data_IF_864416172634
#
_entry.id   IF_864416172634
#
_cell.length_a   1.000
_cell.length_b   1.000
_cell.length_c   1.000
_cell.angle_alpha   90.00
_cell.angle_beta   90.00
_cell.angle_gamma   90.00
#
_symmetry.space_group_name_H-M   'P 1'
#
loop_
_entity.id
_entity.type
_entity.pdbx_description
1 polymer ?
#
# COMPACT_ATOMS: atom_id res chain seq x y z
N UNK A 1 20.90 -8.62 -9.36
CA UNK A 1 19.76 -8.43 -9.82
C UNK A 1 19.03 -9.70 -8.31
N UNK A 2 17.89 -9.58 -7.86
CA UNK A 2 16.75 -9.80 -6.90
C UNK A 2 16.28 -10.80 -7.18
N UNK A 3 16.62 -11.89 -6.35
CA UNK A 3 16.14 -13.79 -6.38
C UNK A 3 14.57 -13.38 -6.87
N UNK A 4 14.70 -14.81 -7.64
CA UNK A 4 13.01 -15.27 -8.09
C UNK A 4 12.17 -16.40 -7.85
N UNK A 5 11.38 -15.98 -7.10
CA UNK A 5 10.97 -16.81 -6.32
C UNK A 5 9.00 -17.44 -7.04
N UNK A 6 9.35 -18.99 -7.01
CA UNK A 6 7.42 -19.33 -7.33
C UNK A 6 7.00 -19.59 -6.03
N UNK A 7 5.89 -19.58 -5.06
CA UNK A 7 5.09 -19.83 -4.38
C UNK A 7 3.75 -20.88 -4.77
N UNK A 8 3.83 -21.92 -4.19
CA UNK A 8 2.40 -23.01 -4.23
C UNK A 8 1.41 -22.38 -3.49
N UNK A 9 1.33 -21.18 -3.22
CA UNK A 9 -0.10 -20.66 -2.34
C UNK A 9 -0.68 -20.49 -3.00
N UNK A 10 -2.22 -21.17 -3.06
CA UNK A 10 -3.40 -21.26 -3.58
C UNK A 10 -4.22 -20.12 -3.69
N UNK A 11 -3.84 -18.71 -4.24
CA UNK A 11 -4.23 -17.36 -4.35
C UNK A 11 -3.34 -16.56 -5.20
N UNK A 12 -3.92 -15.85 -5.67
CA UNK A 12 -2.99 -14.74 -6.83
C UNK A 12 -2.37 -13.76 -6.35
N UNK A 13 -1.27 -13.53 -6.36
CA UNK A 13 -0.68 -12.81 -5.31
C UNK A 13 1.05 -12.75 -5.85
N UNK A 14 1.57 -11.34 -5.75
CA UNK A 14 2.97 -11.04 -5.88
C UNK A 14 3.75 -10.56 -4.58
N UNK A 15 4.79 -10.34 -4.33
CA UNK A 15 5.43 -9.46 -3.44
C UNK A 15 6.90 -9.20 -3.29
N UNK A 16 7.09 -8.11 -3.81
CA UNK A 16 8.83 -7.94 -2.93
C UNK A 16 9.31 -7.93 -1.60
N UNK A 17 10.02 -8.75 -1.56
CA UNK A 17 10.81 -8.35 0.03
C UNK A 17 12.37 -8.52 0.08
N UNK A 18 12.70 -7.63 0.86
CA UNK A 18 14.24 -7.59 1.14
C UNK A 18 14.62 -6.38 1.18
N UNK A 19 16.27 -5.86 2.35
CA UNK A 19 16.60 -4.34 2.76
C UNK A 19 16.84 -3.75 1.45
N UNK A 20 17.49 -4.50 0.33
CA UNK A 20 18.40 -3.31 -0.86
C UNK A 20 18.23 -3.79 -1.99
N UNK A 21 17.93 -3.60 -2.98
CA UNK A 21 18.10 -3.67 -4.04
C UNK A 21 19.18 -5.50 -4.45
N UNK A 22 20.37 -5.56 -3.84
CA UNK A 22 21.04 -6.32 -3.75
C UNK A 22 21.01 -7.91 -2.91
N UNK A 23 19.84 -7.55 -2.14
CA UNK A 23 19.12 -8.54 -0.99
C UNK A 23 17.92 -8.80 -0.87
N UNK A 24 17.21 -8.74 -2.26
CA UNK A 24 15.34 -8.10 -2.63
C UNK A 24 15.90 -9.52 -3.13
N UNK A 25 14.37 -10.48 -2.55
CA UNK A 25 13.08 -11.13 -3.90
C UNK A 25 11.92 -10.81 -4.00
N UNK A 26 11.54 -11.36 -5.67
CA UNK A 26 10.37 -10.88 -6.01
C UNK A 26 9.96 -12.36 -6.20
N UNK A 27 8.56 -12.70 -5.44
CA UNK A 27 7.76 -14.25 -5.48
C UNK A 27 6.30 -13.82 -5.85
N UNK A 28 6.29 -15.01 -6.98
CA UNK A 28 5.07 -14.88 -7.79
C UNK A 28 4.46 -16.05 -7.09
N UNK A 29 2.74 -16.22 -6.91
CA UNK A 29 2.07 -17.52 -6.51
C UNK A 29 1.74 -18.01 -7.98
N UNK A 30 1.82 -19.26 -7.99
CA UNK A 30 1.42 -20.07 -8.60
C UNK A 30 -0.03 -20.04 -9.91
N UNK A 31 -1.26 -19.43 -9.30
CA UNK A 31 -1.98 -18.92 -9.34
C UNK A 31 -2.42 -17.31 -10.43
N UNK A 32 -1.73 -16.80 -9.50
CA UNK A 32 -1.21 -15.79 -10.49
C UNK A 32 -0.41 -15.30 -11.61
N UNK A 33 0.58 -16.70 -12.08
CA UNK A 33 1.18 -16.55 -13.38
C UNK A 33 0.05 -17.35 -14.27
N UNK A 34 -0.85 -18.02 -13.87
CA UNK A 34 -1.98 -18.51 -14.77
C UNK A 34 -3.02 -17.48 -14.93
N UNK A 35 -3.03 -16.84 -13.80
CA UNK A 35 -3.98 -15.68 -13.97
C UNK A 35 -4.08 -14.36 -15.23
N UNK A 36 -2.69 -13.77 -14.95
CA UNK A 36 -1.60 -12.69 -15.71
C UNK A 36 -0.93 -13.44 -16.90
N UNK A 37 -0.86 -12.57 -18.40
CA UNK A 37 -0.46 -12.45 -19.48
C UNK A 37 1.08 -12.30 -19.08
N UNK A 38 2.34 -12.86 -19.59
CA UNK A 38 3.58 -12.18 -19.55
C UNK A 38 3.67 -10.57 -19.00
N UNK A 39 2.99 -10.56 -20.05
CA UNK A 39 2.76 -8.82 -19.97
C UNK A 39 2.27 -8.24 -19.21
N UNK A 40 0.76 -8.63 -18.23
CA UNK A 40 0.84 -7.92 -17.01
C UNK A 40 1.78 -8.03 -15.97
N UNK A 41 2.03 -9.31 -15.97
CA UNK A 41 2.84 -9.84 -15.43
C UNK A 41 4.08 -9.11 -14.99
N UNK A 42 5.11 -8.55 -16.28
CA UNK A 42 5.78 -8.01 -16.02
C UNK A 42 5.61 -6.53 -15.53
N UNK A 43 4.33 -5.98 -15.51
CA UNK A 43 4.00 -4.71 -14.74
C UNK A 43 3.40 -4.88 -13.64
N UNK A 44 2.96 -6.13 -12.82
CA UNK A 44 2.85 -6.17 -11.84
C UNK A 44 4.65 -6.51 -10.77
N UNK A 45 5.61 -6.81 -11.35
CA UNK A 45 6.10 -7.25 -10.85
C UNK A 45 7.48 -5.84 -11.14
N UNK A 46 7.26 -5.28 -12.03
CA UNK A 46 8.09 -4.01 -12.17
C UNK A 46 6.92 -3.04 -11.24
N UNK A 47 6.22 -3.01 -10.92
CA UNK A 47 5.32 -2.29 -9.46
C UNK A 47 6.39 -2.62 -8.20
N UNK A 48 5.97 -3.63 -8.07
CA UNK A 48 6.72 -4.68 -7.04
C UNK A 48 8.37 -4.24 -6.68
N UNK A 49 8.87 -4.05 -7.67
CA UNK A 49 10.13 -3.58 -7.72
C UNK A 49 10.61 -2.09 -7.95
N UNK A 50 9.46 -1.21 -7.50
CA UNK A 50 9.59 0.14 -7.42
C UNK A 50 9.38 0.85 -6.20
N UNK A 51 8.65 -0.40 -5.05
CA UNK A 51 8.58 0.14 -3.74
C UNK A 51 9.96 -0.46 -3.27
N UNK A 52 10.62 -1.32 -3.98
CA UNK A 52 12.29 -1.33 -3.25
C UNK A 52 13.73 -0.35 -4.11
N UNK A 53 13.13 0.06 -5.28
CA UNK A 53 13.76 1.33 -5.76
C UNK A 53 13.58 2.96 -4.83
N UNK A 54 12.49 2.71 -4.70
CA UNK A 54 11.83 3.81 -4.21
C UNK A 54 12.16 4.33 -3.08
N UNK A 55 12.38 2.77 -1.89
CA UNK A 55 12.73 3.00 -0.91
C UNK A 55 11.49 3.12 0.46
N UNK A 56 10.33 2.50 0.10
CA UNK A 56 9.28 2.88 0.46
C UNK A 56 9.00 2.20 1.72
N UNK A 57 9.57 0.98 2.40
CA UNK A 57 9.93 0.55 3.89
C UNK A 57 10.59 1.91 4.48
N UNK A 58 11.69 2.49 4.00
CA UNK A 58 12.77 3.39 4.23
C UNK A 58 11.49 4.42 5.08
N UNK A 59 10.76 5.15 3.57
CA UNK A 59 10.00 5.92 3.82
C UNK A 59 8.97 5.87 5.07
N UNK A 60 8.36 4.45 4.99
CA UNK A 60 7.17 4.25 5.92
C UNK A 60 7.90 3.82 7.51
N UNK A 61 8.91 3.41 7.87
CA UNK A 61 9.62 3.67 9.03
C UNK A 61 9.91 4.80 9.43
N UNK A 62 10.69 5.47 8.69
CA UNK A 62 10.77 7.19 9.47
C UNK A 62 9.66 7.91 9.39
N UNK A 63 8.75 7.89 9.22
CA UNK A 63 7.72 8.14 9.08
C UNK A 63 6.48 7.88 10.35
N UNK A 64 6.84 6.70 10.29
CA UNK A 64 6.14 5.80 11.33
C UNK A 64 7.11 6.43 12.92
N UNK A 65 8.59 6.27 12.88
CA UNK A 65 9.59 6.74 13.84
C UNK A 65 9.28 7.91 14.46
N UNK A 66 8.87 9.27 13.59
CA UNK A 66 8.94 10.56 13.58
C UNK A 66 7.49 10.78 14.59
N UNK A 67 6.13 9.97 13.48
CA UNK A 67 5.29 10.32 14.44
C UNK A 67 5.00 9.71 15.82
N UNK A 68 5.43 8.42 15.60
CA UNK A 68 5.59 7.96 17.07
C UNK A 68 6.64 8.68 18.24
N UNK A 69 7.44 9.53 17.88
CA UNK A 69 8.33 10.48 18.59
C UNK A 69 7.50 12.01 18.71
N UNK A 70 6.78 12.40 17.75
CA UNK A 70 6.16 13.12 18.49
C UNK A 70 4.92 13.16 19.03
N UNK A 71 4.00 11.71 19.08
CA UNK A 71 2.73 11.13 19.63
C UNK A 71 3.61 11.25 21.22
N UNK A 72 4.96 10.81 21.12
CA UNK A 72 5.84 10.53 22.78
C UNK A 72 5.67 11.82 23.35
N UNK A 73 6.56 13.06 23.04
CA UNK A 73 6.70 14.60 23.29
C UNK A 73 5.21 14.66 23.46
N UNK A 74 3.86 14.64 23.27
CA UNK A 74 3.24 15.44 22.80
C UNK A 74 1.97 14.47 24.40
N UNK A 75 2.39 13.60 24.73
CA UNK A 75 1.66 12.41 25.29
C UNK A 75 2.06 12.97 26.72
N UNK A 76 3.97 13.08 26.69
CA UNK A 76 4.76 13.59 27.99
C UNK A 76 3.99 14.74 28.49
N UNK A 77 4.31 15.60 27.17
CA UNK A 77 3.82 17.01 27.74
C UNK A 77 2.12 17.20 28.42
N UNK A 78 1.23 16.77 27.92
CA UNK A 78 0.12 16.71 28.56
C UNK A 78 -0.14 15.58 29.83
N UNK A 79 0.21 14.62 30.21
CA UNK A 79 0.36 13.86 31.02
C UNK A 79 1.18 14.66 32.30
N UNK A 80 2.48 15.27 32.12
CA UNK A 80 3.13 16.40 32.50
C UNK A 80 2.26 17.14 33.60
N UNK A 81 1.40 18.33 32.72
CA UNK A 81 0.45 18.94 32.73
C UNK A 81 -0.17 18.95 34.07
N UNK A 82 -0.72 17.43 33.75
CA UNK A 82 -1.81 17.20 34.92
C UNK A 82 -1.22 16.57 35.77
N UNK A 83 0.27 16.28 36.29
CA UNK A 83 0.68 15.82 37.32
C UNK A 83 1.00 17.18 37.89
N UNK A 84 1.20 18.55 37.21
CA UNK A 84 1.39 19.65 38.14
C UNK A 84 0.08 20.47 38.31
N UNK A 85 -0.95 19.95 38.28
CA UNK A 85 -2.69 20.52 38.06
C UNK A 85 -3.21 19.73 39.09
N UNK A 86 -3.05 19.78 40.35
CA UNK A 86 -3.73 18.66 41.17
C UNK A 86 -5.66 19.60 41.33
N UNK A 87 -5.61 20.23 41.17
CA UNK A 87 -7.41 20.36 40.97
C UNK A 87 -8.23 20.94 39.41
N UNK A 88 -7.42 20.40 38.23
CA UNK A 88 -8.17 20.82 37.11
C UNK A 88 -8.46 19.99 36.28
N UNK A 89 -10.42 19.35 36.75
CA UNK A 89 -10.78 18.51 36.08
C UNK A 89 -10.75 18.93 34.37
N UNK A 90 -10.41 20.08 33.94
CA UNK A 90 -10.83 20.02 32.42
C UNK A 90 -9.48 19.75 31.74
N UNK A 91 -8.18 20.04 32.58
CA UNK A 91 -6.97 19.50 31.97
C UNK A 91 -7.04 18.14 32.07
N UNK A 92 -7.75 16.74 32.63
CA UNK A 92 -7.70 15.79 32.65
C UNK A 92 -8.80 15.36 31.44
N UNK A 93 -9.79 16.26 31.19
CA UNK A 93 -10.92 15.96 29.81
C UNK A 93 -9.66 16.13 28.46
N UNK A 94 -9.14 17.38 28.50
CA UNK A 94 -8.34 17.80 27.51
C UNK A 94 -7.33 16.80 27.36
N UNK A 95 -6.32 16.38 28.11
CA UNK A 95 -6.20 15.06 28.12
C UNK A 95 -5.83 13.46 27.93
N UNK A 96 -7.23 13.24 28.17
CA UNK A 96 -8.16 12.09 27.28
C UNK A 96 -8.35 12.82 25.99
N UNK A 97 -8.78 13.73 25.75
CA UNK A 97 -9.03 13.92 24.38
C UNK A 97 -8.01 13.90 23.38
N UNK A 98 -6.91 14.33 23.84
CA UNK A 98 -5.44 14.53 23.18
C UNK A 98 -4.92 12.96 22.88
N UNK A 99 -5.08 12.29 23.93
CA UNK A 99 -4.75 11.00 24.30
C UNK A 99 -5.21 10.06 22.89
N UNK A 100 -6.60 10.29 22.56
CA UNK A 100 -7.50 9.77 21.81
C UNK A 100 -7.53 9.42 20.28
N UNK A 101 -7.22 11.58 20.60
CA UNK A 101 -7.00 12.11 18.44
C UNK A 101 -5.68 11.95 18.27
N UNK A 102 -4.68 12.23 19.26
CA UNK A 102 -3.72 12.14 18.51
C UNK A 102 -3.07 10.98 17.55
N UNK A 103 -3.21 9.48 18.01
CA UNK A 103 -3.10 8.12 17.27
C UNK A 103 -3.65 8.40 15.87
N UNK A 104 -4.96 8.79 16.29
CA UNK A 104 -6.23 8.73 15.28
C UNK A 104 -4.92 9.82 13.98
N UNK A 105 -4.91 11.07 14.39
CA UNK A 105 -4.24 12.20 13.60
C UNK A 105 -2.56 11.19 12.43
N UNK A 106 -2.02 10.94 13.58
CA UNK A 106 -0.68 9.88 12.98
C UNK A 106 -1.30 8.73 12.25
N UNK A 107 -2.14 7.84 12.84
CA UNK A 107 -2.54 6.99 11.82
C UNK A 107 -2.77 7.74 10.11
N UNK A 108 -3.83 9.00 10.33
CA UNK A 108 -3.82 9.16 8.64
C UNK A 108 -3.21 9.61 8.37
N UNK A 109 -2.40 10.19 8.32
CA UNK A 109 -1.27 10.84 8.34
C UNK A 109 -0.12 9.38 7.21
N UNK A 110 -0.37 8.35 7.93
CA UNK A 110 0.89 7.36 7.68
C UNK A 110 0.00 6.73 6.44
N UNK A 111 -1.62 6.63 6.39
CA UNK A 111 -2.48 6.14 5.19
C UNK A 111 -2.20 6.77 4.09
N UNK A 112 -1.90 8.48 4.07
CA UNK A 112 -1.96 9.17 3.18
C UNK A 112 -0.73 8.96 2.30
N UNK A 113 0.61 9.17 3.61
CA UNK A 113 1.59 8.37 2.92
C UNK A 113 1.88 7.06 2.23
N UNK A 114 1.01 6.28 2.59
CA UNK A 114 1.28 4.76 2.38
C UNK A 114 0.52 4.63 0.82
N UNK A 115 -0.74 5.79 0.56
CA UNK A 115 -1.31 6.10 -0.65
C UNK A 115 -0.38 6.69 -1.89
N UNK A 116 0.08 7.60 -1.57
CA UNK A 116 1.05 8.48 -2.33
C UNK A 116 2.19 7.08 -2.70
N UNK A 117 2.55 6.32 -2.07
CA UNK A 117 3.61 5.15 -2.46
C UNK A 117 3.34 4.66 -3.34
N UNK A 118 2.38 3.94 -3.19
CA UNK A 118 1.59 2.97 -4.54
C UNK A 118 1.42 3.64 -5.32
N UNK A 119 1.06 4.85 -5.02
CA UNK A 119 0.28 6.23 -7.02
C UNK A 119 2.58 6.14 -7.36
N UNK A 120 3.29 6.53 -6.66
CA UNK A 120 4.72 6.39 -7.01
C UNK A 120 4.87 5.18 -7.84
N UNK A 121 4.76 3.79 -7.33
CA UNK A 121 5.37 2.17 -7.52
C UNK A 121 4.43 1.99 -9.06
N UNK A 122 3.01 2.80 -8.85
CA UNK A 122 2.43 2.58 -10.18
C UNK A 122 2.96 3.02 -11.54
N UNK A 123 3.55 4.53 -11.02
CA UNK A 123 4.04 5.33 -12.21
C UNK A 123 5.35 5.03 -12.57
N UNK A 124 5.80 4.83 -11.72
CA UNK A 124 7.56 4.03 -11.56
C UNK A 124 7.54 3.12 -12.19
N UNK A 125 6.42 1.65 -11.93
CA UNK A 125 6.87 0.62 -12.47
C UNK A 125 6.36 0.26 -14.37
N UNK A 126 5.48 1.34 -14.17
CA UNK A 126 4.61 1.83 -15.89
C UNK A 126 5.62 2.84 -16.46
N UNK A 127 6.14 3.27 -16.15
CA UNK A 127 7.50 3.97 -16.94
C UNK A 127 9.12 3.03 -17.08
N UNK A 128 8.93 2.23 -15.84
CA UNK A 128 10.04 1.20 -16.01
C UNK A 128 9.91 0.08 -17.43
N UNK A 129 8.39 -0.26 -17.35
CA UNK A 129 8.45 -1.32 -18.61
C UNK A 129 7.89 -0.48 -19.69
N UNK A 130 7.66 0.78 -20.00
CA UNK A 130 6.82 1.40 -21.09
C UNK A 130 5.67 1.21 -21.24
N UNK A 131 4.80 0.52 -20.57
CA UNK A 131 3.47 -0.32 -20.89
C UNK A 131 2.18 0.21 -19.93
N UNK A 132 2.64 1.37 -19.97
CA UNK A 132 1.19 1.64 -18.85
C UNK A 132 -0.28 0.53 -18.62
N UNK A 133 -0.75 0.47 -19.67
CA UNK A 133 -1.82 -0.14 -19.88
C UNK A 133 -2.06 -1.83 -19.86
N UNK A 134 -0.71 -2.16 -19.48
CA UNK A 134 -0.26 -3.74 -19.16
C UNK A 134 -0.18 -4.01 -17.72
N UNK A 135 -0.02 -2.80 -16.97
CA UNK A 135 -0.04 -2.70 -15.77
C UNK A 135 -2.05 -2.35 -15.24
N UNK A 136 -2.46 -1.69 -15.73
CA UNK A 136 -4.47 -1.20 -15.67
C UNK A 136 -4.92 -2.80 -16.06
N UNK A 137 -3.98 -3.26 -17.17
CA UNK A 137 -5.07 -4.74 -17.35
C UNK A 137 -4.77 -6.11 -15.66
N UNK A 138 -3.68 -5.75 -15.51
CA UNK A 138 -3.98 -6.26 -14.09
C UNK A 138 -4.43 -6.42 -13.53
N UNK A 139 -3.87 -4.83 -12.67
CA UNK A 139 -5.38 -4.57 -12.05
C UNK A 139 -6.80 -5.15 -11.79
N UNK A 140 -6.95 -4.68 -13.21
CA UNK A 140 -8.38 -5.64 -13.39
C UNK A 140 -8.57 -7.11 -13.14
N UNK A 141 -7.59 -8.05 -13.70
CA UNK A 141 -7.69 -9.28 -13.14
C UNK A 141 -7.83 -9.40 -12.14
N UNK A 142 -6.55 -8.93 -11.41
CA UNK A 142 -6.11 -8.84 -9.92
C UNK A 142 -7.49 -9.03 -9.08
N UNK A 143 -8.66 -7.92 -8.86
CA UNK A 143 -9.87 -7.44 -8.34
C UNK A 143 -10.87 -8.54 -8.78
N UNK A 144 -11.07 -8.81 -10.62
CA UNK A 144 -11.97 -9.99 -10.56
C UNK A 144 -11.59 -11.22 -10.15
N UNK A 145 -10.04 -11.92 -10.10
CA UNK A 145 -9.39 -13.26 -9.92
C UNK A 145 -9.36 -13.39 -8.37
N UNK A 146 -9.43 -12.33 -7.81
CA UNK A 146 -9.16 -12.64 -6.38
C UNK A 146 -11.25 -12.35 -5.94
N UNK A 147 -11.71 -11.51 -6.43
CA UNK A 147 -13.37 -11.71 -6.16
C UNK A 147 -13.95 -13.79 -6.35
N UNK A 148 -13.08 -14.26 -6.71
CA UNK A 148 -13.08 -15.72 -7.08
C UNK A 148 -13.41 -16.49 -5.89
N UNK A 149 -14.45 -17.32 -5.61
CA UNK A 149 -14.67 -18.28 -4.65
C UNK A 149 -14.41 -19.50 -4.38
N UNK A 150 -13.11 -19.76 -4.94
CA UNK A 150 -12.31 -20.56 -5.23
C UNK A 150 -10.80 -20.52 -4.43
N UNK A 151 -10.74 -18.97 -4.02
CA UNK A 151 -9.27 -18.78 -3.21
C UNK A 151 -9.72 -18.99 -1.86
N UNK A 152 -8.56 -19.47 -1.39
CA UNK A 152 -8.42 -19.72 0.19
C UNK A 152 -7.82 -19.16 0.73
N UNK A 153 -8.99 -17.85 1.61
CA UNK A 153 -8.89 -17.03 2.38
C UNK A 153 -8.91 -17.56 3.98
N UNK A 154 -8.75 -18.93 4.22
CA UNK A 154 -9.09 -19.47 5.44
C UNK A 154 -7.91 -19.27 6.69
N UNK A 155 -6.36 -19.30 6.08
CA UNK A 155 -5.21 -18.61 6.64
C UNK A 155 -4.98 -17.17 6.91
N UNK A 156 -5.48 -17.29 7.78
CA UNK A 156 -5.11 -15.91 8.77
C UNK A 156 -3.80 -15.38 8.98
N UNK A 157 -2.82 -16.14 8.81
CA UNK A 157 -0.98 -16.03 9.04
C UNK A 157 -0.97 -15.27 7.71
N UNK A 158 -1.29 -15.44 6.78
CA UNK A 158 -0.98 -14.89 5.43
C UNK A 158 -1.76 -13.71 4.78
N UNK A 159 -3.03 -13.41 5.74
CA UNK A 159 -3.59 -12.25 5.57
C UNK A 159 -3.13 -10.29 5.52
N UNK A 160 -1.83 -10.24 5.93
CA UNK A 160 -1.20 -9.49 5.66
C UNK A 160 -0.21 -9.09 4.53
N UNK A 161 -0.38 -10.26 3.91
CA UNK A 161 0.61 -10.36 2.22
C UNK A 161 -0.35 -10.15 1.34
N UNK A 162 -1.79 -10.13 1.14
CA UNK A 162 -2.88 -10.07 0.30
C UNK A 162 -3.07 -8.82 -0.45
N UNK A 163 -2.59 -8.95 -1.76
CA UNK A 163 -2.75 -7.59 -2.45
C UNK A 163 -4.28 -7.20 -2.61
N UNK A 164 -5.10 -7.77 -2.21
CA UNK A 164 -6.80 -7.46 -2.07
C UNK A 164 -7.61 -7.84 -1.06
N UNK A 165 -8.56 -7.28 -0.28
CA UNK A 165 -9.53 -7.44 0.58
C UNK A 165 -10.19 -8.82 0.24
N UNK A 166 -10.35 -9.88 0.84
CA UNK A 166 -10.94 -11.05 0.10
C UNK A 166 -12.38 -10.40 0.76
N UNK A 167 -12.98 -9.51 1.95
CA UNK A 167 -14.13 -8.82 2.08
C UNK A 167 -14.70 -7.83 1.07
N UNK A 168 -14.80 -8.51 -0.25
CA UNK A 168 -15.08 -7.73 -1.37
C UNK A 168 -16.51 -7.09 -1.06
N UNK A 169 -16.55 -5.51 -1.67
CA UNK A 169 -17.73 -4.63 -2.20
C UNK A 169 -18.32 -4.37 -1.33
N UNK A 170 -18.93 -5.21 0.05
CA UNK A 170 -19.79 -4.71 0.65
C UNK A 170 -19.88 -3.61 1.88
N UNK A 171 -18.50 -3.08 1.83
CA UNK A 171 -18.38 -2.07 3.06
C UNK A 171 -18.14 -1.08 2.15
N UNK A 172 -18.89 -0.29 1.45
CA UNK A 172 -18.83 1.27 1.52
C UNK A 172 -19.12 1.95 2.45
N UNK A 173 -18.38 2.38 3.67
CA UNK A 173 -18.33 2.57 4.80
C UNK A 173 -17.21 3.54 4.47
N UNK A 174 -17.51 5.23 4.83
CA UNK A 174 -16.57 6.21 4.95
C UNK A 174 -15.07 5.31 5.67
N UNK A 175 -15.59 4.53 6.74
CA UNK A 175 -14.80 4.08 7.71
C UNK A 175 -13.80 3.04 6.85
N UNK A 176 -13.99 2.09 5.84
CA UNK A 176 -13.15 0.81 5.49
C UNK A 176 -12.55 1.60 4.43
N UNK A 177 -13.01 2.86 3.70
CA UNK A 177 -12.63 3.75 2.82
C UNK A 177 -11.15 4.52 3.64
N UNK A 178 -11.65 4.71 4.77
CA UNK A 178 -10.25 4.87 5.39
C UNK A 178 -9.15 4.04 5.92
N UNK A 179 -9.41 2.79 6.44
CA UNK A 179 -8.44 1.73 6.99
C UNK A 179 -7.62 0.90 5.20
N UNK A 180 -8.25 1.53 4.48
CA UNK A 180 -7.61 0.64 2.82
C UNK A 180 -6.05 1.35 3.07
N UNK A 181 -5.19 0.36 3.36
CA UNK A 181 -3.92 0.31 2.73
C UNK A 181 -3.07 0.46 1.15
N UNK A 182 -4.17 0.28 0.22
CA UNK A 182 -3.97 0.60 -0.91
C UNK A 182 -5.48 1.50 -1.64
N UNK A 183 -4.97 2.45 -2.25
CA UNK A 183 -5.76 3.20 -2.94
C UNK A 183 -6.76 2.13 -4.38
N UNK A 184 -8.13 3.31 -4.48
CA UNK A 184 -8.71 1.92 -5.08
C UNK A 184 -8.39 1.93 -6.33
N UNK A 185 -9.09 0.95 -6.99
CA UNK A 185 -8.39 0.41 -8.50
C UNK A 185 -8.65 1.44 -9.56
N UNK A 186 -9.65 1.75 -9.49
CA UNK A 186 -10.14 3.16 -10.35
C UNK A 186 -9.34 4.16 -10.27
N UNK A 187 -8.80 4.33 -9.36
CA UNK A 187 -7.90 5.85 -9.33
C UNK A 187 -6.98 5.53 -9.72
N UNK A 188 -6.37 4.13 -9.14
CA UNK A 188 -5.41 3.64 -10.35
C UNK A 188 -4.64 3.34 -11.97
N UNK A 189 -5.93 3.04 -12.01
CA UNK A 189 -6.54 2.79 -13.37
C UNK A 189 -6.34 4.16 -14.06
N UNK A 190 -7.01 4.81 -13.72
CA UNK A 190 -7.29 6.08 -14.34
C UNK A 190 -5.72 7.06 -14.97
N UNK A 191 -5.15 7.15 -13.28
CA UNK A 191 -3.60 7.29 -13.41
C UNK A 191 -2.77 7.23 -14.59
N UNK A 192 -3.09 5.63 -14.47
CA UNK A 192 -2.03 4.71 -15.62
C UNK A 192 -2.32 4.95 -17.13
N UNK A 193 -4.06 6.02 -17.18
CA UNK A 193 -4.44 6.35 -18.85
C UNK A 193 -3.70 7.03 -19.01
N UNK A 194 -3.41 7.78 -18.14
CA UNK A 194 -3.36 9.27 -18.19
C UNK A 194 -1.76 9.31 -18.43
N UNK A 195 -1.49 8.30 -17.67
CA UNK A 195 0.65 8.44 -18.08
C UNK A 195 0.67 7.41 -19.19
N UNK A 196 -0.21 6.83 -19.66
CA UNK A 196 -0.54 6.58 -20.97
C UNK A 196 -0.52 7.03 -22.49
N UNK A 197 -0.80 8.13 -22.00
CA UNK A 197 -1.58 9.49 -22.78
C UNK A 197 -0.41 9.72 -23.07
N UNK A 198 0.65 10.57 -21.72
CA UNK A 198 1.53 11.03 -21.72
C UNK A 198 2.80 10.58 -22.42
N UNK A 199 3.25 9.13 -22.41
CA UNK A 199 4.41 8.44 -23.07
C UNK A 199 4.07 8.31 -24.43
N UNK A 200 2.37 7.66 -24.88
CA UNK A 200 2.38 7.58 -26.08
C UNK A 200 1.81 8.33 -27.09
N UNK A 201 1.49 9.68 -26.41
CA UNK A 201 0.84 10.59 -26.99
C UNK A 201 1.70 11.28 -27.12
N UNK A 202 2.71 10.97 -26.72
CA UNK A 202 4.29 12.06 -27.72
C UNK A 202 5.00 11.27 -29.01
N UNK A 203 4.11 10.08 -28.90
CA UNK A 203 5.04 9.27 -30.10
C UNK A 203 4.61 9.54 -31.56
N UNK A 204 3.13 10.36 -31.56
CA UNK A 204 2.39 11.00 -32.80
C UNK A 204 2.77 12.34 -33.40
N UNK A 205 3.60 12.47 -32.97
CA UNK A 205 4.32 14.10 -33.44
C UNK A 205 5.46 13.58 -34.03
N UNK A 206 5.83 12.83 -34.67
CA UNK A 206 6.58 12.95 -36.08
C UNK A 206 6.70 12.36 -37.24
#
# INVERSE_FOLDING_TARGET
MPEVGISEVNMPNAFATGRNPKNAAVVATRPLLNLLSDDELEGVLAHELSHIKNRDILVMSAAAAMASMISFVTRMAVWGSLFNSRDNGAGLLIAIIADLTLPLAAMLVQLGISRNREYLADESGARLTGKPMNLASALVRLETGCSSRSNDYSNASNASMWITNPFGKKSTSIFTSLFRTHPSTEERIERLKMLDEELNGVRHIY
#
